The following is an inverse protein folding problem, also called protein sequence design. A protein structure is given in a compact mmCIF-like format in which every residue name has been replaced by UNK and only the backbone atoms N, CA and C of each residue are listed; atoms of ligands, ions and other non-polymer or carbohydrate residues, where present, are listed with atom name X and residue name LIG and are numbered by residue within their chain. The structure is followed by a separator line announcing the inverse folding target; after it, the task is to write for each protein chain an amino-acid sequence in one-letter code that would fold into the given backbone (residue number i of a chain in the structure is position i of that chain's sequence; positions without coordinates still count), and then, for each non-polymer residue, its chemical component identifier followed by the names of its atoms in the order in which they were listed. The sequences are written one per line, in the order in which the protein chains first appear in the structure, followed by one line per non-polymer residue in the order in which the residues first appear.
data_IF_998602819044
#
_entry.id   IF_998602819044
#
_cell.length_a   1.000
_cell.length_b   1.000
_cell.length_c   1.000
_cell.angle_alpha   90.00
_cell.angle_beta   90.00
_cell.angle_gamma   90.00
#
_symmetry.space_group_name_H-M   'P 1'
#
loop_
_entity.id
_entity.type
_entity.pdbx_description
1 polymer ?
#
# COMPACT_ATOMS: atom_id res chain seq x y z
N UNK A 1 -3.89 -7.43 -12.55
CA UNK A 1 -3.34 -7.02 -13.62
C UNK A 1 -4.50 -6.27 -14.47
N UNK A 2 -6.04 -7.37 -14.13
CA UNK A 2 -7.43 -7.08 -14.84
C UNK A 2 -7.90 -5.41 -14.74
N UNK A 3 -7.79 -5.21 -13.14
CA UNK A 3 -8.00 -3.58 -12.97
C UNK A 3 -7.70 -2.79 -13.83
N UNK A 4 -5.39 -2.63 -13.62
CA UNK A 4 -4.86 -1.42 -14.24
C UNK A 4 -5.04 -1.78 -16.12
N UNK A 5 -4.94 -2.65 -16.15
CA UNK A 5 -5.88 -2.89 -17.73
C UNK A 5 -6.85 -1.89 -18.35
N UNK A 6 -8.04 -2.32 -17.52
CA UNK A 6 -9.20 -1.28 -17.65
C UNK A 6 -9.11 -0.10 -17.29
N UNK A 7 -8.17 0.88 -16.30
CA UNK A 7 -8.19 2.17 -16.32
C UNK A 7 -7.19 2.60 -17.81
N UNK A 8 -5.97 1.76 -18.22
CA UNK A 8 -4.84 1.76 -18.52
C UNK A 8 -3.97 2.83 -17.25
N UNK A 9 -4.14 2.22 -16.19
CA UNK A 9 -3.11 2.96 -15.06
C UNK A 9 -2.40 1.17 -14.49
N UNK A 10 -1.59 1.77 -14.21
CA UNK A 10 -0.24 0.51 -13.04
C UNK A 10 -0.98 0.06 -12.53
N UNK A 11 -0.69 -0.96 -12.10
CA UNK A 11 -1.05 -1.74 -10.73
C UNK A 11 -0.77 -0.74 -9.31
N UNK A 12 0.78 0.24 -9.30
CA UNK A 12 0.79 0.53 -8.40
C UNK A 12 -0.63 2.10 -8.53
N UNK A 13 -0.85 2.62 -9.43
CA UNK A 13 -1.58 3.48 -9.00
C UNK A 13 -2.86 3.04 -8.55
N UNK A 14 -3.42 1.85 -9.15
CA UNK A 14 -4.54 1.08 -8.83
C UNK A 14 -4.39 1.10 -7.29
N UNK A 15 -3.35 0.35 -6.29
CA UNK A 15 -3.50 0.56 -4.93
C UNK A 15 -3.35 1.73 -4.41
N UNK A 16 -2.50 2.75 -5.21
CA UNK A 16 -3.03 4.20 -4.11
C UNK A 16 -4.17 4.90 -4.03
N UNK A 17 -4.94 4.74 -5.74
CA UNK A 17 -6.47 5.06 -5.85
C UNK A 17 -7.40 4.49 -5.19
N UNK A 18 -7.33 3.32 -4.96
CA UNK A 18 -8.37 2.05 -3.99
C UNK A 18 -8.08 2.97 -2.15
N UNK A 19 -7.39 2.63 -1.98
CA UNK A 19 -6.63 3.59 -0.57
C UNK A 19 -7.11 5.27 -0.67
N UNK A 20 -6.85 6.07 -1.23
CA UNK A 20 -7.00 7.38 -1.43
C UNK A 20 -8.65 7.58 -1.63
N UNK A 21 -9.22 6.83 -2.50
CA UNK A 21 -10.54 6.58 -2.41
C UNK A 21 -11.39 6.45 -1.62
N UNK A 22 -10.82 5.90 -0.58
CA UNK A 22 -11.72 5.54 1.28
C UNK A 22 -11.44 6.52 2.15
N UNK A 23 -10.71 7.54 1.67
CA UNK A 23 -10.30 8.73 2.42
C UNK A 23 -9.11 8.20 3.52
N UNK A 24 -7.78 7.49 2.90
CA UNK A 24 -6.94 6.88 3.43
C UNK A 24 -5.76 7.49 2.80
N UNK A 25 -5.16 8.61 3.75
CA UNK A 25 -3.63 8.62 3.21
C UNK A 25 -2.84 8.02 3.35
N UNK A 26 -1.86 8.21 2.12
CA UNK A 26 -1.30 6.97 1.57
C UNK A 26 0.33 8.04 1.61
N UNK A 27 1.53 6.90 2.23
CA UNK A 27 3.09 7.55 1.80
C UNK A 27 3.34 6.25 0.59
N UNK A 28 3.49 6.96 -0.45
CA UNK A 28 4.45 5.81 -1.38
C UNK A 28 5.70 6.17 -1.61
N UNK A 29 6.83 5.52 -1.07
CA UNK A 29 8.46 5.66 -1.09
C UNK A 29 8.86 5.28 -3.03
N UNK A 30 9.50 6.14 -3.20
CA UNK A 30 10.14 5.76 -4.62
C UNK A 30 11.37 6.62 -4.28
N UNK A 31 12.13 6.17 -5.42
CA UNK A 31 13.79 6.56 -5.67
C UNK A 31 13.78 7.46 -7.09
N UNK A 32 13.44 6.80 -7.92
CA UNK A 32 13.09 7.18 -9.15
C UNK A 32 12.11 8.37 -9.54
N UNK A 33 12.62 9.58 -10.21
CA UNK A 33 11.37 10.58 -10.51
C UNK A 33 10.32 10.31 -11.49
N UNK A 34 10.01 9.28 -12.17
CA UNK A 34 8.85 9.07 -13.18
C UNK A 34 8.10 8.51 -12.20
N UNK A 35 8.05 7.35 -11.33
CA UNK A 35 7.59 6.38 -10.95
C UNK A 35 6.95 7.73 -9.51
N UNK A 36 7.71 8.70 -8.49
CA UNK A 36 7.21 9.47 -8.20
C UNK A 36 6.05 10.20 -8.84
N UNK A 37 6.33 10.73 -10.32
CA UNK A 37 4.82 11.32 -10.78
C UNK A 37 4.00 10.20 -10.84
N UNK A 38 4.05 9.19 -11.42
CA UNK A 38 3.09 7.93 -12.01
C UNK A 38 2.40 7.75 -10.42
N UNK A 39 3.00 7.71 -9.37
CA UNK A 39 2.01 7.49 -8.45
C UNK A 39 1.60 8.70 -8.00
N UNK A 40 1.70 9.94 -7.90
CA UNK A 40 0.84 11.30 -7.46
C UNK A 40 -0.50 11.09 -8.54
N UNK A 41 0.08 10.71 -9.53
CA UNK A 41 -0.93 10.78 -11.29
C UNK A 41 -2.03 9.96 -10.56
N UNK A 42 -2.16 8.97 -9.51
CA UNK A 42 -3.34 8.01 -9.49
C UNK A 42 -4.42 8.67 -9.03
N UNK A 43 -4.42 10.11 -8.73
CA UNK A 43 -5.86 10.91 -8.31
C UNK A 43 -7.01 11.26 -9.42
N UNK A 44 -6.41 10.67 -11.01
CA UNK A 44 -6.49 11.46 -11.72
C UNK A 44 -8.09 10.25 -12.38
N UNK A 45 -8.38 9.28 -11.49
CA UNK A 45 -9.59 7.98 -12.02
C UNK A 45 -9.91 8.00 -10.77
N UNK A 46 -11.47 7.23 -11.24
CA UNK A 46 -12.26 6.61 -9.88
C UNK A 46 -12.32 5.04 -10.26
N UNK A 47 -12.07 4.62 -8.79
CA UNK A 47 -12.60 2.88 -9.31
C UNK A 47 -14.08 2.99 -8.91
N UNK A 48 -14.59 1.63 -9.73
CA UNK A 48 -15.76 1.19 -9.73
C UNK A 48 -16.07 0.26 -8.88
N UNK A 49 -17.13 0.18 -7.30
CA UNK A 49 -17.53 -0.36 -6.36
C UNK A 49 -17.43 -2.16 -6.77
N UNK A 50 -17.05 -2.47 -7.81
CA UNK A 50 -17.09 -4.09 -8.32
C UNK A 50 -15.60 -4.27 -8.44
N UNK A 51 -15.27 -2.89 -8.72
CA UNK A 51 -13.41 -3.42 -8.44
C UNK A 51 -12.56 -3.16 -7.69
N UNK A 52 -13.34 -2.35 -6.99
CA UNK A 52 -12.95 -1.94 -5.31
C UNK A 52 -12.85 -3.08 -4.49
N UNK A 53 -14.37 -3.51 -4.42
CA UNK A 53 -14.77 -5.25 -4.15
C UNK A 53 -14.15 -6.53 -4.47
N UNK A 54 -13.39 -5.89 -5.39
CA UNK A 54 -12.39 -7.22 -6.51
C UNK A 54 -10.90 -7.12 -5.04
N UNK A 55 -10.50 -5.83 -4.82
CA UNK A 55 -9.49 -5.11 -4.46
C UNK A 55 -9.86 -6.04 -2.58
N UNK A 56 -10.79 -5.76 -2.12
CA UNK A 56 -11.13 -6.19 -0.99
C UNK A 56 -10.97 -7.41 -0.64
N UNK A 57 -11.50 -8.41 -1.48
CA UNK A 57 -11.14 -9.46 -1.18
C UNK A 57 -9.74 -10.18 -1.60
N UNK A 58 -8.93 -9.34 -1.50
CA UNK A 58 -7.36 -9.74 -1.76
C UNK A 58 -6.82 -9.60 0.05
N UNK A 59 -8.14 -9.15 0.90
CA UNK A 59 -7.33 -9.65 2.44
C UNK A 59 -7.19 -10.35 2.85
N UNK A 60 -5.75 -10.46 3.49
CA UNK A 60 -5.57 -11.69 4.22
C UNK A 60 -5.36 -11.50 5.83
N UNK A 61 -6.13 -10.77 6.38
CA UNK A 61 -6.19 -10.63 7.70
C UNK A 61 -4.69 -10.22 8.67
N UNK A 62 -3.63 -10.14 7.79
CA UNK A 62 -2.47 -10.33 8.77
C UNK A 62 -1.68 -9.19 7.85
N UNK A 63 -0.56 -8.72 8.91
CA UNK A 63 0.67 -8.11 8.44
C UNK A 63 1.15 -8.63 6.91
N UNK A 64 1.72 -8.16 6.45
CA UNK A 64 2.83 -8.24 5.07
C UNK A 64 4.12 -8.51 5.85
N UNK A 65 4.34 -8.19 7.07
CA UNK A 65 5.85 -8.11 7.40
C UNK A 65 5.86 -9.16 9.41
N UNK A 66 5.67 -8.63 10.03
CA UNK A 66 4.73 -9.02 11.43
C UNK A 66 4.31 -8.91 12.82
N UNK A 67 3.60 -9.67 13.35
CA UNK A 67 2.30 -8.99 13.93
C UNK A 67 3.27 -8.22 15.20
N UNK A 68 2.64 -7.23 15.67
CA UNK A 68 2.69 -6.29 16.97
C UNK A 68 2.18 -6.76 18.00
N UNK A 69 1.83 -8.01 17.96
CA UNK A 69 0.96 -8.80 19.26
C UNK A 69 1.73 -10.04 19.56
N UNK A 70 3.02 -10.02 18.84
CA UNK A 70 3.93 -11.08 19.10
C UNK A 70 5.36 -10.76 19.77
N UNK A 71 4.87 -11.17 21.18
CA UNK A 71 5.89 -10.54 22.20
C UNK A 71 7.44 -10.99 22.16
N UNK A 72 7.34 -11.66 20.96
CA UNK A 72 8.97 -12.08 20.49
C UNK A 72 9.25 -11.33 19.34
N UNK A 73 8.10 -10.84 18.69
CA UNK A 73 8.86 -9.93 17.88
C UNK A 73 9.16 -8.74 18.67
N UNK A 74 8.17 -8.13 19.72
CA UNK A 74 8.24 -6.93 20.11
C UNK A 74 9.35 -6.69 21.47
N UNK A 75 10.46 -7.94 21.62
CA UNK A 75 11.92 -7.51 22.02
C UNK A 75 12.70 -8.29 21.11
N UNK A 76 12.33 -8.87 19.66
CA UNK A 76 13.45 -8.49 18.66
C UNK A 76 13.64 -7.18 18.19
N UNK A 77 12.24 -5.91 18.25
CA UNK A 77 12.10 -4.72 17.63
C UNK A 77 13.05 -3.86 18.50
N UNK A 78 12.62 -4.06 20.05
CA UNK A 78 13.03 -3.22 20.78
C UNK A 78 15.24 -3.26 20.54
N UNK A 79 15.29 -4.91 20.01
CA UNK A 79 16.94 -4.68 20.11
C UNK A 79 17.27 -4.46 19.03
N UNK A 80 16.57 -4.33 17.71
CA UNK A 80 17.10 -3.19 16.81
C UNK A 80 16.79 -2.22 16.67
N UNK A 81 15.92 -1.20 17.57
CA UNK A 81 16.26 0.10 17.69
C UNK A 81 17.62 0.42 18.65
N UNK A 82 17.81 -0.03 19.74
CA UNK A 82 19.18 0.10 21.07
C UNK A 82 20.06 -0.29 20.04
N UNK A 83 20.30 -1.20 19.09
CA UNK A 83 21.88 -1.32 18.34
C UNK A 83 21.83 -0.64 17.48
N UNK A 84 20.68 -0.04 16.74
CA UNK A 84 21.05 0.64 16.00
C UNK A 84 21.10 2.61 16.59
N UNK A 85 21.64 2.72 18.00
CA UNK A 85 21.22 4.16 18.55
C UNK A 85 20.42 4.66 18.43
N UNK A 86 18.83 4.25 18.35
CA UNK A 86 17.73 5.06 18.50
C UNK A 86 16.77 5.02 19.40
#
# INVERSE_FOLDING_TARGET
QRIGNKYNRSVGQVVLRWLTQRDIVVLAKSVKRERMIENLNSMDFTLEAEDAEAIKRLNMNRSMFFSHQDPAMVAQFHRWITERGL
#
